data_IF_752537805019
#
_entry.id   IF_752537805019
#
_cell.length_a   1.000
_cell.length_b   1.000
_cell.length_c   1.000
_cell.angle_alpha   90.00
_cell.angle_beta   90.00
_cell.angle_gamma   90.00
#
_symmetry.space_group_name_H-M   'P 1'
#
loop_
_entity.id
_entity.type
_entity.pdbx_description
1 polymer ?
#
# COMPACT_ATOMS: atom_id res chain seq x y z
N UNK A 1 0.65 2.70 2.72
CA UNK A 1 1.27 1.95 3.99
C UNK A 1 2.59 2.58 4.46
N UNK A 2 3.23 2.49 5.51
CA UNK A 2 3.78 3.36 6.01
C UNK A 2 4.91 2.25 6.79
N UNK A 3 6.30 2.52 7.32
CA UNK A 3 6.97 1.62 8.25
C UNK A 3 6.31 1.74 9.73
N UNK A 4 5.16 2.80 9.94
CA UNK A 4 4.36 2.83 11.03
C UNK A 4 3.69 2.49 11.14
N UNK A 5 2.69 2.34 10.12
CA UNK A 5 1.14 1.67 9.71
C UNK A 5 0.84 1.64 8.63
N UNK A 6 -0.67 1.52 8.52
CA UNK A 6 -1.28 0.61 7.07
C UNK A 6 -1.14 2.50 6.66
N UNK A 7 -1.45 3.48 7.34
CA UNK A 7 -1.66 5.13 6.65
C UNK A 7 -3.53 4.59 6.48
N UNK A 8 -3.52 6.25 6.28
CA UNK A 8 -4.84 6.12 5.72
C UNK A 8 -5.89 5.76 4.13
N UNK A 9 -6.84 4.87 4.44
CA UNK A 9 -7.16 4.27 3.36
C UNK A 9 -8.22 5.52 2.69
N UNK A 10 -8.60 5.59 0.96
CA UNK A 10 -8.77 6.58 0.37
C UNK A 10 -9.89 5.61 -0.41
N UNK A 11 -11.38 6.41 -0.36
CA UNK A 11 -12.61 5.47 -1.24
C UNK A 11 -12.36 6.73 -2.47
N UNK A 12 -12.35 6.18 -3.53
CA UNK A 12 -12.54 6.86 -4.91
C UNK A 12 -13.96 6.67 -5.22
N UNK A 13 -14.93 7.58 -5.29
CA UNK A 13 -16.42 7.51 -5.25
C UNK A 13 -16.79 7.76 -6.69
N UNK A 14 -16.08 8.80 -7.86
CA UNK A 14 -16.21 9.21 -8.83
C UNK A 14 -15.87 8.70 -10.32
N UNK A 15 -15.92 7.66 -10.85
CA UNK A 15 -15.09 7.12 -12.09
C UNK A 15 -13.64 6.67 -11.93
N UNK A 16 -12.77 7.03 -12.26
CA UNK A 16 -11.38 6.58 -12.56
C UNK A 16 -10.41 7.83 -12.07
N UNK A 17 -9.74 7.30 -11.32
CA UNK A 17 -8.68 8.43 -10.88
C UNK A 17 -8.03 8.67 -12.12
N UNK A 18 -7.78 10.64 -11.72
CA UNK A 18 -7.39 11.82 -13.06
C UNK A 18 -6.48 12.12 -12.03
N UNK A 19 -5.59 12.93 -12.93
CA UNK A 19 -4.28 13.73 -12.06
C UNK A 19 -4.84 14.67 -10.96
N UNK A 20 -6.13 15.43 -10.96
CA UNK A 20 -6.48 16.37 -10.40
C UNK A 20 -6.76 15.26 -8.69
N UNK A 21 -7.29 14.11 -9.03
CA UNK A 21 -7.67 13.62 -7.88
C UNK A 21 -6.65 12.94 -7.57
N UNK A 22 -5.46 12.67 -8.05
CA UNK A 22 -4.35 12.24 -7.16
C UNK A 22 -3.31 13.09 -6.93
N UNK A 23 -3.53 14.57 -7.15
CA UNK A 23 -2.90 14.95 -6.68
C UNK A 23 -3.46 15.54 -5.03
N UNK A 24 -5.20 15.34 -5.16
CA UNK A 24 -5.60 16.09 -4.01
C UNK A 24 -5.82 15.19 -3.22
N UNK A 25 -5.59 13.61 -3.27
CA UNK A 25 -5.41 12.24 -2.63
C UNK A 25 -4.01 12.46 -1.89
N UNK A 26 -2.67 13.22 -2.46
CA UNK A 26 -1.25 13.28 -2.00
C UNK A 26 -1.82 14.62 -1.41
N UNK A 27 -2.68 15.75 -0.90
CA UNK A 27 -2.19 16.88 -0.76
C UNK A 27 -3.48 16.41 1.16
N UNK A 28 -4.07 15.74 0.80
CA UNK A 28 -5.33 15.28 2.17
C UNK A 28 -4.59 13.83 2.73
N UNK A 29 -4.63 12.89 2.11
CA UNK A 29 -4.95 11.37 3.08
C UNK A 29 -3.39 11.22 3.07
N UNK A 30 -2.66 11.47 2.30
CA UNK A 30 -0.79 11.34 2.44
C UNK A 30 -0.15 12.29 3.46
N UNK A 31 -0.41 13.61 3.85
CA UNK A 31 -0.32 14.79 4.64
C UNK A 31 -0.70 14.15 5.84
N UNK A 32 -1.98 13.80 5.93
CA UNK A 32 -2.93 12.92 7.22
C UNK A 32 -2.26 12.28 7.82
N UNK A 33 -2.45 11.16 6.92
CA UNK A 33 -0.87 9.66 7.60
C UNK A 33 0.13 10.46 8.23
N UNK A 34 0.79 11.63 7.50
CA UNK A 34 1.86 11.64 7.66
C UNK A 34 2.10 12.46 9.17
N UNK A 35 1.27 12.95 9.24
CA UNK A 35 1.30 13.96 10.85
C UNK A 35 0.58 13.32 11.79
N UNK A 36 -0.42 11.89 11.28
CA UNK A 36 -1.07 10.57 12.61
C UNK A 36 -0.26 10.06 13.03
N UNK A 37 1.05 9.92 11.86
CA UNK A 37 2.20 9.28 12.48
C UNK A 37 3.93 9.38 13.08
N UNK A 38 3.47 11.24 13.10
CA UNK A 38 4.42 12.14 13.57
C UNK A 38 5.63 12.35 12.43
N UNK A 39 5.40 12.00 11.39
CA UNK A 39 6.77 11.43 10.36
C UNK A 39 6.92 12.48 9.55
N UNK A 40 8.36 13.05 9.58
CA UNK A 40 8.92 13.68 9.01
C UNK A 40 9.13 13.93 7.23
N UNK A 41 8.47 15.18 6.86
CA UNK A 41 8.49 15.12 5.50
C UNK A 41 10.39 14.74 4.79
N UNK A 42 11.06 15.46 5.28
CA UNK A 42 12.08 15.67 4.99
C UNK A 42 12.89 14.34 5.14
N UNK A 43 12.66 13.26 5.76
CA UNK A 43 13.35 12.16 6.41
C UNK A 43 12.26 10.71 5.46
N UNK A 44 11.38 11.53 5.24
CA UNK A 44 10.24 10.19 4.77
C UNK A 44 10.44 10.14 2.90
N UNK A 45 11.19 8.72 2.97
CA UNK A 45 11.48 8.19 1.37
C UNK A 45 9.75 7.25 0.74
N UNK A 46 9.20 8.62 -0.27
CA UNK A 46 8.08 7.80 -0.45
C UNK A 46 8.72 7.25 -1.83
N UNK A 47 8.25 5.50 -2.17
CA UNK A 47 8.04 4.64 -3.30
C UNK A 47 8.00 5.30 -5.06
N UNK A 48 6.97 6.43 -4.43
CA UNK A 48 6.88 7.28 -6.09
C UNK A 48 7.68 8.62 -5.96
N UNK A 49 8.27 9.01 -4.77
CA UNK A 49 8.92 10.01 -5.01
C UNK A 49 10.50 9.85 -6.12
N UNK A 50 9.91 10.36 -7.30
CA UNK A 50 11.27 10.44 -8.45
C UNK A 50 12.61 9.87 -8.40
N UNK A 51 12.98 11.10 -6.77
CA UNK A 51 14.06 11.83 -7.05
C UNK A 51 15.18 10.59 -6.31
N UNK A 52 14.66 9.62 -6.44
CA UNK A 52 15.62 8.49 -5.50
C UNK A 52 15.52 6.61 -6.15
N UNK A 53 14.58 6.43 -7.64
CA UNK A 53 14.32 5.72 -8.20
C UNK A 53 14.05 6.11 -9.89
N UNK A 54 15.37 6.56 -10.26
CA UNK A 54 15.07 6.99 -11.23
C UNK A 54 14.78 5.71 -12.63
N UNK A 55 14.81 4.13 -12.13
CA UNK A 55 14.74 3.33 -12.73
C UNK A 55 14.27 2.03 -12.17
N UNK A 56 12.65 2.64 -11.93
CA UNK A 56 12.47 1.36 -11.18
C UNK A 56 11.34 0.37 -12.50
N UNK A 57 11.53 -0.84 -12.35
CA UNK A 57 11.35 -1.64 -13.47
C UNK A 57 10.30 -1.62 -13.94
N UNK A 58 9.57 -1.61 -14.94
CA UNK A 58 8.43 -2.09 -15.58
C UNK A 58 7.62 -3.02 -15.15
N UNK A 59 6.42 -3.42 -15.07
CA UNK A 59 5.81 -4.99 -14.77
C UNK A 59 6.78 -6.07 -13.50
N UNK A 60 7.19 -4.93 -12.30
CA UNK A 60 7.53 -5.26 -11.41
C UNK A 60 6.75 -5.52 -10.10
N UNK A 61 5.74 -6.07 -10.10
CA UNK A 61 4.45 -6.19 -8.94
C UNK A 61 5.24 -6.54 -7.27
N UNK A 62 6.16 -7.60 -7.63
CA UNK A 62 6.90 -8.58 -6.57
C UNK A 62 7.92 -7.53 -6.14
N UNK A 63 7.77 -6.35 -6.44
CA UNK A 63 9.49 -5.23 -5.68
C UNK A 63 8.35 -4.30 -4.92
N UNK A 64 6.74 -5.32 -5.03
CA UNK A 64 5.93 -3.84 -4.53
C UNK A 64 5.45 -4.35 -3.33
N UNK A 65 5.71 -3.51 -2.23
CA UNK A 65 5.45 -4.12 -0.75
C UNK A 65 3.65 -3.97 -0.26
N UNK A 66 3.18 -3.07 -0.70
CA UNK A 66 1.59 -2.88 -0.91
C UNK A 66 0.78 -4.12 -1.26
N UNK A 67 1.28 -5.28 -2.17
CA UNK A 67 1.05 -5.88 -2.61
C UNK A 67 0.05 -7.12 -1.47
N UNK A 68 1.24 -7.60 -0.82
CA UNK A 68 1.46 -8.32 0.50
C UNK A 68 -0.23 -7.70 1.06
N UNK A 69 -0.18 -6.71 1.97
CA UNK A 69 -1.29 -6.06 2.79
C UNK A 69 -2.63 -6.24 1.66
N UNK A 70 -2.40 -6.07 0.46
CA UNK A 70 -3.52 -5.83 -0.13
C UNK A 70 -4.53 -7.42 -0.33
N UNK A 71 -3.50 -8.64 -1.00
CA UNK A 71 -3.73 -9.50 -0.52
C UNK A 71 -4.52 -10.31 0.67
N UNK A 72 -3.80 -9.56 1.91
CA UNK A 72 -4.29 -10.01 3.27
C UNK A 72 -5.30 -9.35 3.42
N UNK A 73 -5.69 -8.47 2.87
CA UNK A 73 -7.18 -7.63 3.18
C UNK A 73 -8.10 -8.18 2.18
N UNK A 74 -7.76 -8.80 1.32
CA UNK A 74 -8.52 -9.76 0.87
C UNK A 74 -8.79 -10.79 1.32
N UNK A 75 -8.15 -12.38 1.71
CA UNK A 75 -7.85 -12.61 2.74
C UNK A 75 -8.63 -12.60 4.01
N UNK A 76 -8.86 -11.14 4.42
CA UNK A 76 -9.73 -10.98 5.83
C UNK A 76 -11.37 -11.00 5.35
N UNK A 77 -11.63 -10.42 4.46
CA UNK A 77 -12.41 -10.12 3.37
C UNK A 77 -13.41 -11.42 2.56
N UNK A 78 -12.41 -12.43 2.87
CA UNK A 78 -13.33 -13.52 2.28
C UNK A 78 -13.58 -14.63 3.28
N UNK A 79 -12.82 -14.33 4.38
CA UNK A 79 -13.23 -15.14 5.74
C UNK A 79 -14.73 -14.65 6.12
N UNK A 80 -15.64 -13.58 5.89
CA UNK A 80 -17.03 -12.64 6.09
C UNK A 80 -18.28 -14.34 5.42
N UNK A 81 -19.11 -14.53 6.00
CA UNK A 81 -19.86 -16.05 6.24
C UNK A 81 -20.42 -15.05 4.82
N UNK A 82 -20.86 -13.96 5.17
CA UNK A 82 -21.84 -13.39 4.01
C UNK A 82 -21.57 -12.50 2.75
N UNK A 83 -21.40 -12.25 1.52
CA UNK A 83 -21.02 -11.23 0.89
C UNK A 83 -21.66 -9.72 1.45
N UNK A 84 -20.65 -8.40 1.37
CA UNK A 84 -21.58 -7.35 1.63
C UNK A 84 -22.50 -7.02 0.71
N UNK A 85 -23.40 -6.24 1.12
CA UNK A 85 -24.92 -5.72 0.28
C UNK A 85 -24.69 -4.83 -0.30
N UNK A 86 -23.56 -4.00 -0.37
CA UNK A 86 -23.29 -3.16 -1.34
C UNK A 86 -22.12 -2.00 -1.24
N UNK A 87 -22.10 -1.12 -1.69
CA UNK A 87 -20.56 -0.55 -2.00
C UNK A 87 -20.21 0.01 -0.15
N UNK A 88 -20.85 0.64 0.14
CA UNK A 88 -21.10 1.03 2.18
C UNK A 88 -20.61 0.09 2.68
N UNK A 89 -21.24 -0.89 2.94
CA UNK A 89 -20.97 -1.84 3.65
C UNK A 89 -19.30 -2.68 3.28
N UNK A 90 -19.45 -2.86 2.05
CA UNK A 90 -18.24 -3.11 1.67
C UNK A 90 -16.96 -2.03 1.72
N UNK A 91 -17.06 -1.00 2.00
CA UNK A 91 -16.26 -0.11 2.32
C UNK A 91 -15.63 0.08 4.06
N UNK A 92 -16.94 -0.20 4.75
CA UNK A 92 -16.72 -0.22 6.32
C UNK A 92 -16.47 -1.45 6.40
N UNK A 93 -16.09 -2.81 6.15
CA UNK A 93 -14.85 -3.93 5.75
C UNK A 93 -13.60 -4.14 5.17
N UNK A 94 -13.61 -3.36 4.19
CA UNK A 94 -12.20 -2.70 4.00
C UNK A 94 -11.53 -2.00 5.08
N UNK A 95 -11.79 -0.96 5.69
CA UNK A 95 -11.60 -0.03 6.63
C UNK A 95 -10.90 -0.78 7.56
N UNK A 96 -12.09 -0.83 8.48
CA UNK A 96 -12.07 -2.22 9.75
C UNK A 96 -10.93 -2.77 9.40
N UNK A 97 -10.74 -3.81 8.11
CA UNK A 97 -9.57 -4.94 7.70
C UNK A 97 -8.39 -4.13 7.92
N UNK A 98 -8.18 -2.98 6.95
CA UNK A 98 -6.94 -1.93 6.70
C UNK A 98 -7.04 -1.66 8.41
N UNK A 99 -7.13 -0.74 9.26
CA UNK A 99 -6.95 -0.56 10.17
C UNK A 99 -6.61 -1.31 11.41
N UNK A 100 -6.82 -2.58 10.76
CA UNK A 100 -6.36 -3.68 11.86
C UNK A 100 -4.72 -4.58 11.61
N UNK A 101 -4.39 -3.66 10.45
CA UNK A 101 -2.93 -3.81 10.28
C UNK A 101 -2.10 -2.77 11.47
N UNK A 102 -1.20 -3.43 12.30
CA UNK A 102 -0.26 -2.58 12.73
C UNK A 102 1.02 -2.22 12.64
N UNK A 103 1.94 -1.94 13.21
CA UNK A 103 3.11 -1.29 13.19
C UNK A 103 4.06 -2.76 12.37
N UNK A 104 3.67 -3.63 13.59
CA UNK A 104 4.94 -4.51 13.06
C UNK A 104 4.34 -5.86 11.87
N UNK A 105 3.55 -5.47 11.11
CA UNK A 105 2.63 -6.31 10.26
C UNK A 105 3.50 -5.66 9.26
N UNK A 106 3.17 -4.38 9.02
CA UNK A 106 3.07 -3.67 7.97
C UNK A 106 5.01 -3.37 7.96
N UNK A 107 5.85 -3.69 8.70
CA UNK A 107 7.20 -3.47 8.83
C UNK A 107 7.92 -4.81 8.56
N UNK A 108 6.83 -6.30 8.99
CA UNK A 108 7.06 -7.21 8.15
C UNK A 108 7.30 -7.60 6.46
N UNK A 109 6.05 -6.96 6.06
CA UNK A 109 6.65 -6.97 4.53
C UNK A 109 7.40 -5.78 3.73
N UNK A 110 7.86 -4.56 4.57
CA UNK A 110 8.88 -3.63 4.08
C UNK A 110 9.99 -4.38 4.31
N UNK A 111 10.46 -5.13 5.77
CA UNK A 111 11.88 -5.50 5.57
C UNK A 111 12.06 -7.19 4.89
N UNK A 112 10.87 -7.58 3.97
CA UNK A 112 11.16 -8.27 2.91
C UNK A 112 11.50 -7.71 1.65
N UNK A 113 11.88 -6.12 1.68
CA UNK A 113 12.62 -5.82 0.45
C UNK A 113 13.73 -6.24 -0.16
N UNK A 114 14.68 -6.24 0.69
CA UNK A 114 16.39 -6.98 0.49
C UNK A 114 16.24 -8.58 -0.38
N UNK A 115 15.65 -9.01 0.51
CA UNK A 115 15.40 -10.31 -0.41
C UNK A 115 14.21 -10.45 -1.65
N UNK A 116 13.41 -9.51 -1.65
CA UNK A 116 12.95 -9.35 -2.99
C UNK A 116 14.04 -8.52 -4.24
N UNK A 117 14.26 -8.06 -3.78
CA UNK A 117 15.19 -7.35 -4.94
C UNK A 117 16.23 -8.47 -5.25
N UNK A 118 17.07 -9.37 -4.02
CA UNK A 118 17.92 -10.17 -4.13
C UNK A 118 16.86 -11.47 -5.19
N UNK A 119 16.13 -12.00 -4.86
CA UNK A 119 14.92 -12.68 -5.97
C UNK A 119 15.20 -12.27 -7.43
N UNK A 120 14.32 -10.89 -7.29
CA UNK A 120 14.38 -10.47 -9.14
C UNK A 120 15.80 -10.71 -9.56
N UNK A 121 16.98 -10.44 -8.75
CA UNK A 121 18.54 -10.46 -9.55
C UNK A 121 18.93 -11.47 -9.59
N UNK A 122 18.49 -12.82 -9.01
CA UNK A 122 18.78 -13.89 -8.68
C UNK A 122 17.75 -15.22 -9.99
N UNK A 123 16.81 -13.89 -10.52
CA UNK A 123 15.94 -14.24 -11.51
C UNK A 123 16.09 -13.49 -12.86
N UNK A 124 17.16 -12.76 -12.96
CA UNK A 124 18.12 -12.18 -14.03
C UNK A 124 16.39 -11.27 -14.85
N UNK A 125 15.99 -10.71 -13.70
CA UNK A 125 14.76 -9.47 -13.72
C UNK A 125 12.91 -10.51 -14.40
N UNK A 126 13.38 -11.74 -14.32
CA UNK A 126 11.90 -12.72 -14.53
C UNK A 126 11.34 -12.71 -13.12
N UNK A 127 9.78 -12.99 -13.35
CA UNK A 127 8.92 -13.37 -11.88
C UNK A 127 9.39 -13.88 -10.70
N UNK A 128 9.07 -13.54 -9.81
CA UNK A 128 9.24 -14.08 -8.35
C UNK A 128 8.38 -14.63 -7.61
N UNK A 129 8.69 -15.38 -6.28
CA UNK A 129 7.62 -15.75 -5.53
C UNK A 129 7.08 -14.73 -5.08
N UNK A 130 7.12 -13.76 -4.81
CA UNK A 130 6.76 -12.59 -4.05
C UNK A 130 5.42 -11.62 -4.84
#
# INVERSE_FOLDING_TARGET
MTHEGPGYACQIYDGTMNSDLYQHILDTTLRETMEYYDMDWSTTYFQHHVNYIDDWPAQSPDLYPIEHPWHHLKLKLSLYDKKAKGVHELWERVEKGWNSFDKEVCRRYIDTMPARIKAAIDAEGGSTKY
#
